data_IF_710116771124
#
_entry.id   IF_710116771124
#
_cell.length_a   1.000
_cell.length_b   1.000
_cell.length_c   1.000
_cell.angle_alpha   90.00
_cell.angle_beta   90.00
_cell.angle_gamma   90.00
#
_symmetry.space_group_name_H-M   'P 1'
#
loop_
_entity.id
_entity.type
_entity.pdbx_description
1 polymer ?
#
# COMPACT_ATOMS: atom_id res chain seq x y z
N UNK A 1 -58.12 -9.18 -10.92
CA UNK A 1 -58.73 -10.21 -12.43
C UNK A 1 -57.22 -10.27 -12.62
N UNK A 2 -56.99 -12.09 -12.32
CA UNK A 2 -56.19 -13.04 -12.77
C UNK A 2 -56.08 -12.89 -14.40
N UNK A 3 -54.65 -12.48 -14.49
CA UNK A 3 -54.41 -12.44 -15.88
C UNK A 3 -53.48 -13.90 -15.84
N UNK A 4 -54.33 -14.99 -16.50
CA UNK A 4 -54.28 -16.57 -17.13
C UNK A 4 -53.39 -16.03 -18.55
N UNK A 5 -52.17 -15.94 -18.34
CA UNK A 5 -51.14 -16.11 -19.98
C UNK A 5 -51.39 -18.10 -19.85
N UNK A 6 -51.66 -18.50 -21.10
CA UNK A 6 -51.43 -19.78 -21.79
C UNK A 6 -50.22 -19.31 -22.54
N UNK A 7 -49.21 -19.92 -22.65
CA UNK A 7 -48.04 -20.52 -23.08
C UNK A 7 -46.51 -20.64 -22.61
N UNK A 8 -45.56 -21.56 -23.29
CA UNK A 8 -44.28 -21.65 -22.45
C UNK A 8 -43.59 -20.56 -22.14
N UNK A 9 -43.34 -19.64 -20.88
CA UNK A 9 -42.18 -18.72 -20.52
C UNK A 9 -40.94 -19.55 -20.00
N UNK A 10 -40.20 -19.14 -20.86
CA UNK A 10 -38.54 -19.31 -20.06
C UNK A 10 -38.16 -17.63 -19.55
N UNK A 11 -38.01 -17.96 -17.81
CA UNK A 11 -37.65 -16.99 -17.07
C UNK A 11 -36.15 -17.15 -16.58
N UNK A 12 -35.44 -16.50 -17.37
CA UNK A 12 -33.65 -16.96 -16.76
C UNK A 12 -33.84 -16.79 -15.13
N UNK A 13 -33.66 -17.34 -14.79
CA UNK A 13 -33.52 -17.69 -12.92
C UNK A 13 -31.93 -17.26 -13.00
N UNK A 14 -31.49 -16.14 -12.86
CA UNK A 14 -29.78 -16.08 -12.13
C UNK A 14 -29.97 -16.24 -10.83
N UNK A 15 -29.81 -17.33 -10.27
CA UNK A 15 -29.65 -17.75 -8.81
C UNK A 15 -28.19 -18.87 -8.61
N UNK A 16 -27.45 -18.07 -7.42
CA UNK A 16 -26.36 -19.16 -6.92
C UNK A 16 -25.07 -17.77 -6.71
N UNK A 17 -24.55 -18.29 -5.68
CA UNK A 17 -22.99 -18.04 -5.26
C UNK A 17 -22.14 -17.31 -6.82
N UNK A 18 -21.86 -16.21 -6.35
CA UNK A 18 -21.17 -15.66 -7.53
C UNK A 18 -19.58 -15.37 -6.80
N UNK A 19 -18.70 -15.61 -7.90
CA UNK A 19 -17.13 -15.96 -7.86
C UNK A 19 -16.81 -14.24 -7.24
N UNK A 20 -15.82 -14.22 -6.05
CA UNK A 20 -15.30 -13.17 -5.85
C UNK A 20 -13.65 -13.12 -6.64
N UNK A 21 -13.96 -11.96 -7.28
CA UNK A 21 -12.23 -11.65 -7.56
C UNK A 21 -11.45 -11.00 -6.94
N UNK A 22 -9.97 -10.83 -6.34
CA UNK A 22 -9.33 -10.13 -5.76
C UNK A 22 -9.12 -9.18 -6.22
N UNK A 23 -8.90 -7.73 -5.53
CA UNK A 23 -8.79 -6.39 -5.94
C UNK A 23 -7.15 -6.29 -6.54
N UNK A 24 -6.95 -5.24 -7.51
CA UNK A 24 -6.05 -5.16 -8.43
C UNK A 24 -4.88 -4.56 -6.90
N UNK A 25 -3.85 -4.89 -6.31
CA UNK A 25 -2.77 -4.80 -5.37
C UNK A 25 -1.68 -3.88 -5.21
N UNK A 26 -1.53 -3.69 -6.44
CA UNK A 26 -0.49 -3.44 -7.22
C UNK A 26 -0.55 -2.33 -7.79
N UNK A 27 -1.04 -1.27 -7.51
CA UNK A 27 -1.26 0.21 -7.67
C UNK A 27 -0.77 1.43 -7.36
N UNK A 28 -0.05 2.06 -7.12
CA UNK A 28 0.49 3.02 -6.77
C UNK A 28 0.21 4.10 -7.04
N UNK A 29 0.08 5.22 -6.10
CA UNK A 29 -0.55 6.26 -5.76
C UNK A 29 0.55 7.24 -5.58
N UNK A 30 0.95 8.20 -6.62
CA UNK A 30 2.27 9.31 -6.36
C UNK A 30 2.00 10.54 -6.44
N UNK A 31 1.97 11.51 -5.45
CA UNK A 31 1.84 12.64 -5.39
C UNK A 31 3.30 13.73 -5.35
N UNK A 32 3.17 14.59 -6.23
CA UNK A 32 4.76 15.64 -5.86
C UNK A 32 4.34 16.80 -7.55
N UNK A 33 5.30 16.88 -7.33
CA UNK A 33 5.35 18.17 -8.04
C UNK A 33 6.13 17.96 -9.51
N UNK A 34 5.65 19.05 -10.73
CA UNK A 34 6.56 18.48 -12.11
C UNK A 34 5.75 19.88 -12.94
N UNK A 35 6.73 20.38 -12.75
CA UNK A 35 6.94 22.14 -13.01
C UNK A 35 6.33 22.23 -14.65
N UNK A 36 7.33 21.13 -15.43
CA UNK A 36 7.54 21.35 -17.25
C UNK A 36 6.32 20.08 -17.82
N UNK A 37 5.13 19.54 -16.92
CA UNK A 37 4.68 18.77 -17.04
C UNK A 37 3.77 18.98 -18.27
N UNK A 38 3.55 18.30 -18.87
CA UNK A 38 1.97 18.59 -20.05
C UNK A 38 0.58 18.97 -19.40
N UNK A 39 0.27 20.07 -19.45
CA UNK A 39 -1.24 20.76 -18.62
C UNK A 39 -2.16 20.17 -18.65
N UNK A 40 -2.34 19.75 -20.13
CA UNK A 40 -3.81 19.20 -20.80
C UNK A 40 -3.52 17.56 -20.07
N UNK A 41 -1.99 16.82 -19.76
CA UNK A 41 -1.47 15.36 -19.54
C UNK A 41 -2.00 15.25 -18.28
N UNK A 42 -1.19 16.08 -17.44
CA UNK A 42 -1.11 16.08 -15.37
C UNK A 42 -1.35 17.59 -15.66
N UNK A 43 -2.90 17.43 -15.69
CA UNK A 43 -3.43 19.16 -15.08
C UNK A 43 -3.34 18.83 -13.09
N UNK A 44 -3.34 20.23 -12.97
CA UNK A 44 -3.03 20.00 -11.35
C UNK A 44 -4.38 19.78 -10.74
N UNK A 45 -3.80 18.98 -9.47
CA UNK A 45 -4.85 18.09 -8.34
C UNK A 45 -5.91 17.15 -9.05
N UNK A 46 -5.55 16.71 -10.02
CA UNK A 46 -6.62 15.68 -10.96
C UNK A 46 -5.67 14.15 -10.84
N UNK A 47 -6.40 12.84 -10.56
CA UNK A 47 -5.32 11.72 -10.87
C UNK A 47 -6.01 11.45 -12.33
N UNK A 48 -4.45 11.08 -13.08
CA UNK A 48 -4.09 10.62 -14.21
C UNK A 48 -3.40 9.42 -13.83
N UNK A 49 -3.72 8.19 -14.64
CA UNK A 49 -3.02 6.96 -14.66
C UNK A 49 -2.33 6.79 -15.93
N UNK A 50 -1.34 6.10 -15.55
CA UNK A 50 0.11 5.82 -16.03
C UNK A 50 0.05 3.94 -16.02
N UNK A 51 -0.49 3.40 -17.29
CA UNK A 51 -0.64 1.98 -17.45
C UNK A 51 0.68 1.65 -17.83
N UNK A 52 1.99 1.77 -16.91
CA UNK A 52 3.32 1.19 -17.29
C UNK A 52 4.03 1.79 -18.94
N UNK A 53 3.32 2.88 -19.24
CA UNK A 53 4.12 3.45 -20.62
C UNK A 53 4.97 4.34 -19.95
N UNK A 54 6.14 4.42 -20.34
CA UNK A 54 7.30 5.18 -20.39
C UNK A 54 6.94 6.42 -21.25
N UNK A 55 6.26 6.43 -22.64
CA UNK A 55 6.14 7.30 -23.11
C UNK A 55 5.17 8.15 -22.53
N UNK A 56 4.04 7.87 -21.92
CA UNK A 56 3.22 8.42 -20.79
C UNK A 56 3.69 9.44 -20.32
N UNK A 57 4.76 8.59 -19.16
CA UNK A 57 5.54 9.20 -17.97
C UNK A 57 6.57 10.03 -18.51
N UNK A 58 6.76 10.46 -20.03
CA UNK A 58 7.83 11.33 -20.07
C UNK A 58 7.40 12.35 -20.43
N UNK A 59 6.37 12.88 -20.28
CA UNK A 59 4.93 13.96 -20.64
C UNK A 59 5.04 14.63 -19.09
N UNK A 60 5.52 13.80 -17.74
CA UNK A 60 5.93 14.25 -16.74
C UNK A 60 7.01 15.67 -16.92
N UNK A 61 7.96 15.43 -18.15
CA UNK A 61 8.97 16.59 -17.72
C UNK A 61 10.58 15.99 -17.14
N UNK A 62 10.84 17.03 -16.90
CA UNK A 62 12.40 16.30 -16.46
C UNK A 62 12.67 16.88 -14.96
N UNK A 63 11.87 18.55 -14.79
CA UNK A 63 12.03 18.70 -13.30
C UNK A 63 10.82 18.57 -12.03
N UNK A 64 11.19 19.06 -11.18
CA UNK A 64 10.19 18.09 -9.88
C UNK A 64 10.86 17.01 -9.26
N UNK A 65 9.77 16.56 -7.99
CA UNK A 65 9.73 14.60 -7.99
C UNK A 65 9.15 13.77 -8.39
N UNK A 66 8.04 13.93 -9.17
CA UNK A 66 7.15 13.01 -9.97
C UNK A 66 7.84 12.28 -11.01
N UNK A 67 8.85 12.85 -11.83
CA UNK A 67 9.28 12.32 -13.32
C UNK A 67 10.47 11.44 -12.85
N UNK A 68 11.10 11.49 -11.22
CA UNK A 68 12.60 10.70 -10.76
C UNK A 68 11.00 10.02 -9.90
N UNK A 69 10.67 10.02 -9.39
CA UNK A 69 9.75 8.80 -8.62
C UNK A 69 9.13 7.87 -9.66
N UNK A 70 8.34 8.85 -10.73
CA UNK A 70 7.76 7.16 -11.77
C UNK A 70 9.31 6.86 -12.46
N UNK A 71 9.85 7.27 -13.30
CA UNK A 71 10.89 6.34 -13.09
C UNK A 71 11.67 5.22 -12.07
N UNK A 72 11.54 5.72 -11.46
CA UNK A 72 12.31 4.76 -10.30
C UNK A 72 11.45 3.62 -9.92
N UNK A 73 9.94 3.69 -10.24
CA UNK A 73 9.32 3.11 -9.62
C UNK A 73 9.46 1.63 -10.82
N UNK A 74 9.37 1.78 -12.17
CA UNK A 74 9.60 1.23 -13.18
C UNK A 74 10.96 0.88 -13.65
N UNK A 75 12.13 1.26 -13.12
CA UNK A 75 13.24 0.44 -12.80
C UNK A 75 12.80 -1.29 -11.81
N UNK A 76 12.03 -1.30 -11.11
CA UNK A 76 11.46 -2.08 -10.42
C UNK A 76 10.57 -3.53 -11.94
N UNK A 77 9.41 -2.62 -11.75
CA UNK A 77 8.60 -3.17 -12.81
C UNK A 77 7.42 -2.15 -13.45
N UNK A 78 7.11 -2.10 -14.32
CA UNK A 78 6.02 -1.44 -15.76
C UNK A 78 4.31 -1.45 -14.57
N UNK A 79 4.03 -0.82 -13.19
CA UNK A 79 3.52 -1.08 -12.57
C UNK A 79 2.22 -0.09 -12.60
N UNK A 80 1.13 -0.10 -12.74
CA UNK A 80 0.12 0.51 -12.90
C UNK A 80 0.09 1.86 -11.75
N UNK A 81 0.31 3.37 -12.32
CA UNK A 81 0.70 4.51 -11.49
C UNK A 81 -0.74 5.21 -11.42
N UNK A 82 -0.81 5.67 -10.36
CA UNK A 82 -1.63 7.17 -10.42
C UNK A 82 -0.90 8.36 -9.96
N UNK A 83 -1.46 9.01 -10.99
CA UNK A 83 -0.01 10.35 -10.34
C UNK A 83 -0.58 11.40 -10.46
N UNK A 84 -0.94 12.22 -9.46
CA UNK A 84 -1.16 13.46 -9.05
C UNK A 84 -0.24 14.31 -8.53
N UNK A 85 -0.28 15.32 -9.73
CA UNK A 85 0.40 16.70 -10.16
C UNK A 85 -0.31 17.69 -8.95
N UNK A 86 1.25 17.94 -8.23
CA UNK A 86 0.70 19.40 -7.60
C UNK A 86 1.69 21.01 -7.55
N UNK A 87 0.89 21.89 -7.84
CA UNK A 87 1.87 23.44 -8.21
C UNK A 87 3.11 23.43 -6.72
N UNK A 88 4.07 23.21 -7.65
CA UNK A 88 5.25 23.46 -6.96
C UNK A 88 5.52 25.62 -6.32
N UNK A 89 5.90 25.79 -5.35
CA UNK A 89 5.92 27.21 -5.24
C UNK A 89 6.93 27.87 -6.17
N UNK A 90 6.54 29.40 -6.47
CA UNK A 90 7.44 30.08 -7.59
C UNK A 90 8.26 31.03 -6.33
N UNK A 91 8.28 31.01 -5.37
CA UNK A 91 9.28 31.43 -3.88
C UNK A 91 10.50 31.41 -4.21
N UNK A 92 11.03 32.65 -4.06
CA UNK A 92 12.65 32.67 -4.34
C UNK A 92 13.42 32.20 -2.96
N UNK A 93 12.41 32.43 -1.48
CA UNK A 93 13.21 31.35 -0.39
C UNK A 93 12.89 30.27 -0.27
N UNK A 94 14.00 29.46 -0.27
CA UNK A 94 14.09 28.04 -0.28
C UNK A 94 12.85 27.43 1.44
N UNK A 95 12.92 27.90 1.50
CA UNK A 95 12.52 27.31 3.26
C UNK A 95 11.01 27.77 2.73
N UNK A 96 10.64 29.04 2.33
CA UNK A 96 8.78 29.16 2.22
C UNK A 96 8.79 28.33 0.86
N UNK A 97 9.65 28.02 0.04
CA UNK A 97 8.92 27.50 -1.03
C UNK A 97 8.54 26.08 -0.60
N UNK A 98 9.40 25.42 -0.16
CA UNK A 98 9.01 24.46 0.87
C UNK A 98 7.43 23.36 1.36
N UNK A 99 7.79 25.12 2.26
CA UNK A 99 6.39 25.13 3.45
C UNK A 99 5.29 25.17 2.53
N UNK A 100 5.04 25.94 1.55
CA UNK A 100 3.79 26.67 0.74
C UNK A 100 3.96 24.70 -0.17
N UNK A 101 4.86 24.59 -0.77
CA UNK A 101 4.49 23.53 -1.48
C UNK A 101 4.09 22.32 -0.80
N UNK A 102 4.49 22.37 0.55
CA UNK A 102 3.78 21.14 1.62
C UNK A 102 2.70 21.28 1.58
N UNK A 103 2.05 22.93 1.78
CA UNK A 103 0.43 23.08 1.84
C UNK A 103 -0.65 22.58 0.51
N UNK A 104 0.14 22.91 -0.39
CA UNK A 104 -0.31 22.37 -1.82
C UNK A 104 -0.49 20.72 -1.79
N UNK A 105 0.54 19.92 -0.99
CA UNK A 105 0.64 18.59 -1.09
C UNK A 105 -0.25 18.01 -0.06
N UNK A 106 -0.31 18.64 0.69
CA UNK A 106 -1.84 18.03 1.80
C UNK A 106 -3.11 18.43 1.24
N UNK A 107 -3.17 19.56 0.82
CA UNK A 107 -4.47 20.10 -0.29
C UNK A 107 -5.52 19.65 0.88
N UNK A 108 -6.59 19.85 0.36
CA UNK A 108 -7.67 19.86 0.91
C UNK A 108 -9.11 19.80 -0.15
N UNK A 109 -10.27 20.48 -0.17
CA UNK A 109 -11.04 20.36 -1.06
C UNK A 109 -11.02 21.82 -0.83
N UNK A 110 -11.38 22.42 -2.26
CA UNK A 110 -11.72 23.72 -3.08
C UNK A 110 -13.22 24.19 -2.49
N UNK A 111 -12.93 25.49 -1.89
CA UNK A 111 -14.28 26.11 -1.19
C UNK A 111 -15.48 26.40 -2.45
N UNK A 112 -14.95 27.16 -3.91
CA UNK A 112 -15.63 26.94 -4.86
C UNK A 112 -16.15 26.08 -5.94
N UNK A 113 -14.92 25.33 -6.26
CA UNK A 113 -15.47 23.96 -6.94
C UNK A 113 -15.59 22.73 -6.41
N UNK A 114 -15.47 22.96 -5.24
CA UNK A 114 -15.81 21.36 -4.25
C UNK A 114 -14.75 20.05 -5.17
N UNK A 115 -14.12 20.74 -5.90
CA UNK A 115 -12.70 19.78 -6.00
C UNK A 115 -11.73 19.13 -5.11
N UNK A 116 -11.50 18.00 -4.97
CA UNK A 116 -10.38 17.30 -3.96
C UNK A 116 -9.32 17.89 -4.42
N UNK A 117 -8.49 18.45 -3.59
CA UNK A 117 -6.77 19.12 -3.99
C UNK A 117 -5.71 18.55 -3.20
N UNK A 118 -4.31 17.98 -3.77
CA UNK A 118 -3.17 17.17 -3.02
C UNK A 118 -3.72 15.79 -2.43
N UNK A 119 -3.18 15.58 -1.65
CA UNK A 119 -3.16 14.15 -1.14
C UNK A 119 -4.79 13.83 -1.28
N UNK A 120 -5.76 14.57 -0.44
CA UNK A 120 -7.50 14.16 -0.68
C UNK A 120 -7.76 13.48 -2.48
N UNK A 121 -6.99 14.42 -3.31
CA UNK A 121 -7.33 13.61 -4.92
C UNK A 121 -7.03 12.12 -5.13
N UNK A 122 -6.48 11.43 -3.81
CA UNK A 122 -6.49 9.97 -4.01
C UNK A 122 -7.56 9.48 -4.11
N UNK A 123 -8.80 10.18 -3.31
CA UNK A 123 -10.05 9.48 -3.08
C UNK A 123 -10.53 9.75 -4.45
N UNK A 124 -10.62 10.47 -5.37
CA UNK A 124 -11.46 10.71 -6.91
C UNK A 124 -11.22 9.67 -7.84
N UNK A 125 -9.69 8.81 -7.44
CA UNK A 125 -8.78 8.08 -8.39
C UNK A 125 -10.02 7.05 -8.99
N UNK A 126 -10.82 6.55 -8.11
CA UNK A 126 -11.87 5.10 -8.92
C UNK A 126 -12.68 5.79 -9.47
N UNK A 127 -13.65 7.24 -8.99
CA UNK A 127 -14.13 7.52 -9.82
C UNK A 127 -13.79 8.39 -11.56
N UNK A 128 -12.61 8.41 -11.54
CA UNK A 128 -12.01 9.25 -12.64
C UNK A 128 -10.86 8.38 -13.67
N UNK A 129 -10.59 7.77 -12.63
CA UNK A 129 -9.11 6.89 -13.53
C UNK A 129 -9.77 5.03 -13.61
N UNK A 130 -10.60 5.12 -12.62
CA UNK A 130 -11.28 3.43 -12.88
C UNK A 130 -10.34 2.73 -11.68
N UNK A 131 -9.65 3.02 -11.10
CA UNK A 131 -8.44 2.55 -10.26
C UNK A 131 -7.86 2.98 -8.98
N UNK A 132 -8.69 2.23 -7.97
CA UNK A 132 -7.95 3.05 -6.82
C UNK A 132 -6.46 2.76 -6.26
N UNK A 133 -5.89 3.36 -6.14
CA UNK A 133 -4.47 3.10 -5.43
C UNK A 133 -4.49 2.16 -4.09
N UNK A 134 -3.48 1.52 -4.06
CA UNK A 134 -3.29 0.32 -2.40
C UNK A 134 -1.37 0.96 -1.94
N UNK A 135 -1.07 1.65 -2.77
CA UNK A 135 0.22 1.79 -2.39
C UNK A 135 0.66 3.52 -2.30
N UNK A 136 0.62 4.21 -1.53
CA UNK A 136 0.74 5.79 -1.77
C UNK A 136 2.55 6.25 -1.40
N UNK A 137 1.97 6.85 -1.92
CA UNK A 137 4.21 7.54 -1.80
C UNK A 137 3.95 8.77 -1.89
N UNK A 138 4.72 9.77 -1.41
CA UNK A 138 4.89 11.16 -1.67
C UNK A 138 6.61 11.27 -1.34
N UNK A 139 6.95 11.24 -2.37
CA UNK A 139 8.81 11.39 -2.24
C UNK A 139 9.33 12.54 -2.07
N UNK A 140 10.12 12.52 -1.31
CA UNK A 140 10.67 13.95 -0.85
C UNK A 140 9.85 14.98 0.13
N UNK A 141 8.76 14.39 0.63
CA UNK A 141 7.75 15.06 1.44
C UNK A 141 7.25 14.53 2.28
N UNK A 142 7.86 12.98 3.02
CA UNK A 142 7.57 12.54 4.14
C UNK A 142 8.79 12.26 5.48
N UNK A 143 10.26 12.87 4.91
CA UNK A 143 11.11 12.66 5.90
C UNK A 143 11.47 13.97 6.39
N UNK A 144 10.65 14.77 6.55
CA UNK A 144 11.20 15.59 7.41
C UNK A 144 10.15 15.50 9.17
N UNK A 145 10.46 16.14 9.99
CA UNK A 145 10.06 16.33 11.19
C UNK A 145 9.80 17.85 11.74
N UNK A 146 8.61 18.28 12.02
CA UNK A 146 8.44 19.14 12.48
C UNK A 146 9.48 19.68 13.51
N UNK A 147 9.74 20.93 13.92
CA UNK A 147 10.91 21.82 14.58
C UNK A 147 10.27 21.51 16.16
N UNK A 148 8.79 21.32 16.55
CA UNK A 148 8.39 20.93 17.50
C UNK A 148 7.91 19.25 17.63
N UNK A 149 7.98 18.64 18.61
CA UNK A 149 7.66 17.08 18.40
C UNK A 149 6.31 16.85 18.22
N UNK A 150 6.50 16.25 16.96
CA UNK A 150 5.03 16.32 16.01
C UNK A 150 5.50 15.42 14.51
N UNK A 151 4.29 15.03 14.38
CA UNK A 151 4.46 14.09 12.99
C UNK A 151 4.27 15.03 12.00
N UNK A 152 5.16 14.42 11.08
CA UNK A 152 4.96 14.81 9.64
C UNK A 152 3.69 14.94 8.87
N UNK A 153 3.37 16.31 8.40
CA UNK A 153 2.01 16.85 8.52
C UNK A 153 1.58 16.19 6.96
N UNK A 154 1.73 15.64 5.79
CA UNK A 154 1.66 14.87 4.64
C UNK A 154 2.06 13.58 5.13
N UNK A 155 2.54 13.27 6.02
CA UNK A 155 2.38 11.65 6.59
C UNK A 155 0.82 11.50 7.34
N UNK A 156 0.24 12.59 8.42
CA UNK A 156 -0.57 12.51 8.60
C UNK A 156 -1.85 13.03 8.00
N UNK A 157 -1.64 13.51 6.63
CA UNK A 157 -2.71 13.32 5.93
C UNK A 157 -3.23 12.37 5.23
N UNK A 158 -1.93 11.44 5.07
CA UNK A 158 -2.19 9.95 4.06
C UNK A 158 -2.45 9.41 4.79
N UNK A 159 -2.14 9.03 6.34
CA UNK A 159 -2.81 8.02 7.12
C UNK A 159 -4.47 8.20 6.94
N UNK A 160 -5.24 9.33 7.09
CA UNK A 160 -6.46 9.58 6.68
C UNK A 160 -6.96 8.67 5.80
N UNK A 161 -6.05 9.13 4.50
CA UNK A 161 -6.50 8.69 3.04
C UNK A 161 -6.13 7.38 2.97
N UNK A 162 -5.24 6.74 3.22
CA UNK A 162 -4.61 5.09 3.79
C UNK A 162 -5.97 4.81 4.53
N UNK A 163 -6.13 5.07 5.68
CA UNK A 163 -7.54 4.08 5.89
C UNK A 163 -8.78 4.22 5.27
N UNK A 164 -9.65 5.45 4.65
CA UNK A 164 -10.37 5.02 3.63
C UNK A 164 -10.32 4.36 2.46
N UNK A 165 -9.23 4.63 1.86
CA UNK A 165 -8.96 3.43 0.36
C UNK A 165 -8.29 2.36 0.68
N UNK A 166 -7.49 1.64 2.42
CA UNK A 166 -7.37 0.45 2.48
C UNK A 166 -6.13 0.56 1.98
N UNK A 167 -5.03 1.96 1.62
CA UNK A 167 -4.15 1.66 1.12
C UNK A 167 -2.92 1.41 2.58
N UNK A 168 -1.48 1.38 1.79
CA UNK A 168 -0.15 1.46 2.76
C UNK A 168 0.33 2.54 2.45
N UNK A 169 1.50 3.13 3.34
CA UNK A 169 2.46 4.48 2.78
C UNK A 169 3.65 3.86 3.17
N UNK A 170 4.45 4.20 1.76
CA UNK A 170 6.06 3.78 2.20
C UNK A 170 6.33 5.30 2.75
N UNK A 171 6.95 5.40 3.29
CA UNK A 171 7.66 6.83 3.98
C UNK A 171 8.92 6.57 3.61
N UNK A 172 9.60 7.70 3.35
CA UNK A 172 10.80 8.31 3.51
C UNK A 172 11.41 8.78 4.64
N UNK A 173 12.53 8.00 5.54
CA UNK A 173 12.89 8.46 6.74
C UNK A 173 14.11 9.85 6.25
N UNK A 174 14.90 10.35 7.69
CA UNK A 174 15.31 12.04 7.23
C UNK A 174 16.22 11.65 6.56
N UNK A 175 17.01 10.38 6.24
CA UNK A 175 18.35 10.38 5.71
C UNK A 175 19.60 10.86 6.34
N UNK A 176 19.87 11.37 7.63
CA UNK A 176 20.24 11.73 8.52
C UNK A 176 21.25 11.17 9.10
N UNK A 177 20.69 10.78 10.38
CA UNK A 177 21.01 9.79 11.31
C UNK A 177 20.26 8.46 11.80
N UNK A 178 20.67 7.51 12.25
CA UNK A 178 20.19 6.56 13.03
C UNK A 178 19.23 6.99 14.30
N UNK A 179 19.66 7.86 15.24
CA UNK A 179 18.84 8.44 15.81
C UNK A 179 17.72 9.09 15.59
N UNK A 180 17.61 10.05 14.62
CA UNK A 180 16.66 10.62 13.84
C UNK A 180 15.48 9.54 13.17
N UNK A 181 15.95 8.97 12.14
CA UNK A 181 15.23 7.68 11.98
C UNK A 181 14.41 7.06 12.57
N UNK A 182 14.75 7.08 14.22
CA UNK A 182 13.92 6.05 15.09
C UNK A 182 13.18 7.47 15.25
N UNK A 183 13.86 8.27 15.78
CA UNK A 183 12.59 9.48 16.13
C UNK A 183 11.19 9.45 15.13
N UNK A 184 12.15 9.53 13.65
CA UNK A 184 10.81 9.63 13.13
C UNK A 184 10.04 8.43 12.95
N UNK A 185 10.37 7.10 13.17
CA UNK A 185 9.96 6.28 13.39
C UNK A 185 8.83 5.89 14.37
N UNK A 186 9.25 6.57 15.81
CA UNK A 186 8.82 7.14 17.19
C UNK A 186 7.16 7.77 16.39
N UNK A 187 7.80 9.09 16.24
CA UNK A 187 6.51 9.68 15.73
C UNK A 187 4.67 9.15 15.31
N UNK A 188 5.01 8.08 14.75
CA UNK A 188 3.66 7.89 13.85
C UNK A 188 3.47 6.44 14.59
N UNK A 189 2.30 6.15 14.31
CA UNK A 189 1.39 5.22 15.63
C UNK A 189 0.53 4.27 14.61
N UNK A 190 0.69 4.17 13.34
CA UNK A 190 -0.30 3.62 12.21
C UNK A 190 0.28 2.27 11.55
N UNK A 191 -0.90 1.09 11.49
CA UNK A 191 -0.23 -0.31 10.75
C UNK A 191 0.10 0.24 8.84
N UNK A 192 -0.45 0.95 8.76
CA UNK A 192 -0.74 1.54 7.59
C UNK A 192 0.75 2.15 6.91
N UNK A 193 1.89 2.58 7.76
CA UNK A 193 2.80 3.37 7.20
C UNK A 193 4.23 2.30 7.57
N UNK A 194 4.66 2.44 6.43
CA UNK A 194 5.94 1.96 6.47
C UNK A 194 7.37 2.52 6.40
N UNK A 195 8.20 2.90 7.28
CA UNK A 195 8.88 3.77 6.89
C UNK A 195 10.67 2.91 6.62
N UNK A 196 11.27 3.95 5.42
CA UNK A 196 12.17 2.93 4.65
C UNK A 196 13.63 4.35 5.26
N UNK A 197 14.68 3.80 5.33
CA UNK A 197 15.93 4.48 6.17
C UNK A 197 17.08 3.58 6.09
N UNK A 198 17.90 4.42 5.14
CA UNK A 198 18.24 5.59 4.46
C UNK A 198 17.65 5.63 2.78
N UNK A 199 18.28 7.07 2.46
CA UNK A 199 18.22 7.51 1.11
C UNK A 199 19.04 5.83 -0.02
N UNK A 200 18.67 6.18 -1.25
CA UNK A 200 19.85 5.39 -2.58
C UNK A 200 20.53 6.17 -3.41
N UNK A 201 21.88 5.72 -3.32
CA UNK A 201 22.42 6.42 -4.45
C UNK A 201 21.75 5.58 -5.52
N UNK A 202 21.81 6.38 -6.88
CA UNK A 202 21.93 5.72 -8.48
C UNK A 202 22.77 6.87 -9.05
N UNK A 203 23.24 6.40 -9.78
CA UNK A 203 24.22 6.51 -11.30
C UNK A 203 23.73 6.83 -12.20
N UNK A 204 23.13 8.69 -12.72
CA UNK A 204 22.38 9.01 -13.40
C UNK A 204 23.21 9.87 -14.32
N UNK A 205 23.45 10.20 -15.68
CA UNK A 205 24.00 10.86 -16.98
C UNK A 205 25.60 11.36 -16.04
N UNK A 206 26.01 10.11 -16.06
CA UNK A 206 27.75 9.94 -15.22
C UNK A 206 27.73 10.85 -13.93
N UNK A 207 27.00 10.76 -13.15
CA UNK A 207 26.59 11.27 -11.75
C UNK A 207 26.16 10.53 -10.80
N UNK A 208 26.83 10.37 -9.57
CA UNK A 208 25.90 9.55 -8.17
C UNK A 208 24.93 10.93 -8.00
N UNK A 209 23.49 10.49 -8.01
CA UNK A 209 22.56 11.54 -7.56
C UNK A 209 21.93 10.75 -5.94
N UNK A 210 21.36 11.23 -5.11
CA UNK A 210 20.83 10.40 -4.35
C UNK A 210 19.14 10.71 -4.38
N UNK A 211 18.19 9.81 -3.90
CA UNK A 211 17.20 10.05 -4.30
C UNK A 211 16.09 9.42 -3.18
N UNK A 212 14.98 9.75 -2.61
CA UNK A 212 14.21 9.13 -1.79
C UNK A 212 14.24 7.80 -2.14
N UNK A 213 14.08 6.62 -1.34
CA UNK A 213 13.81 4.86 -1.21
C UNK A 213 12.60 5.03 -1.79
N UNK A 214 11.17 5.54 -1.11
CA UNK A 214 9.64 5.39 -1.29
C UNK A 214 9.37 4.80 -2.75
N UNK A 215 9.72 5.59 -3.63
CA UNK A 215 9.43 5.09 -5.44
C UNK A 215 9.90 3.53 -5.58
N UNK A 216 11.32 3.14 -5.34
CA UNK A 216 12.17 1.97 -5.47
C UNK A 216 10.94 0.94 -4.43
N UNK A 217 10.70 1.39 -3.37
CA UNK A 217 10.32 0.50 -2.45
C UNK A 217 8.93 0.22 -2.80
N UNK A 218 7.93 0.79 -3.55
CA UNK A 218 6.89 0.96 -4.06
C UNK A 218 7.10 0.19 -5.32
N UNK A 219 7.85 0.48 -5.82
CA UNK A 219 7.80 -0.41 -7.39
C UNK A 219 8.27 -2.00 -7.41
N UNK A 220 8.86 -2.40 -6.00
CA UNK A 220 9.93 -3.86 -5.55
C UNK A 220 8.07 -4.41 -4.85
N UNK A 221 7.26 -3.26 -3.87
CA UNK A 221 6.55 -4.13 -3.56
C UNK A 221 5.19 -4.77 -4.86
N UNK A 222 5.18 -3.74 -5.74
CA UNK A 222 4.20 -4.18 -7.34
C UNK A 222 4.78 -5.06 -7.74
N UNK A 223 6.09 -5.47 -7.84
CA UNK A 223 6.70 -6.31 -8.58
C UNK A 223 6.04 -7.76 -7.67
N UNK A 224 6.46 -7.55 -6.01
CA UNK A 224 6.52 -8.79 -5.52
C UNK A 224 4.69 -9.72 -5.91
N UNK A 225 3.71 -8.06 -5.68
CA UNK A 225 2.47 -8.44 -5.74
C UNK A 225 2.12 -9.44 -7.30
N UNK A 226 3.04 -9.04 -8.74
CA UNK A 226 2.80 -9.58 -9.35
C UNK A 226 3.43 -11.02 -9.59
N UNK A 227 4.66 -11.43 -9.38
CA UNK A 227 5.51 -12.56 -8.95
C UNK A 227 4.85 -13.18 -8.21
N UNK A 228 4.75 -13.38 -7.26
CA UNK A 228 4.68 -13.75 -6.27
C UNK A 228 3.40 -14.12 -5.03
N UNK A 229 2.52 -12.45 -4.87
CA UNK A 229 1.63 -12.63 -4.69
C UNK A 229 1.67 -11.60 -3.58
N UNK A 230 0.74 -10.81 -2.80
CA UNK A 230 0.49 -9.64 -2.28
C UNK A 230 0.59 -9.94 -0.53
N UNK A 231 0.85 -11.53 -0.61
CA UNK A 231 0.83 -11.60 0.98
C UNK A 231 2.27 -11.96 1.35
N UNK A 232 2.97 -11.42 0.32
CA UNK A 232 4.77 -12.02 0.64
C UNK A 232 5.72 -11.17 0.70
N UNK A 233 6.27 -10.62 1.84
CA UNK A 233 6.97 -9.69 2.59
C UNK A 233 8.09 -9.20 1.35
N UNK A 234 7.89 -7.61 1.25
CA UNK A 234 9.16 -6.98 0.37
C UNK A 234 10.49 -7.45 0.86
N UNK A 235 10.57 -7.59 2.26
CA UNK A 235 12.09 -8.50 2.66
C UNK A 235 12.89 -8.96 2.05
N UNK A 236 13.84 -8.48 2.36
CA UNK A 236 15.05 -10.04 1.36
C UNK A 236 14.88 -9.92 0.01
N UNK A 237 14.61 -8.99 -0.41
CA UNK A 237 13.80 -8.97 -1.98
C UNK A 237 15.17 -7.86 -2.53
N UNK A 238 15.35 -8.28 -3.98
CA UNK A 238 16.39 -7.52 -4.31
C UNK A 238 15.60 -6.06 -5.18
N UNK A 239 16.73 -4.80 -4.55
CA UNK A 239 16.45 -3.77 -5.27
C UNK A 239 17.05 -3.53 -6.74
N UNK A 240 16.44 -3.00 -7.97
CA UNK A 240 17.25 -2.86 -8.99
C UNK A 240 17.39 -1.49 -9.70
N UNK A 241 18.38 -1.36 -9.85
CA UNK A 241 18.51 -0.17 -10.60
C UNK A 241 19.60 0.87 -9.33
N UNK A 242 19.76 0.35 -8.24
CA UNK A 242 20.63 1.32 -7.29
C UNK A 242 22.41 1.02 -7.41
N UNK A 243 22.80 1.56 -6.88
CA UNK A 243 24.38 1.40 -6.97
C UNK A 243 24.89 2.00 -5.39
N UNK A 244 23.59 2.32 -4.69
CA UNK A 244 24.53 1.94 -3.26
C UNK A 244 23.33 2.96 -2.40
N UNK A 245 23.45 2.98 -0.87
CA UNK A 245 22.80 3.68 0.15
C UNK A 245 23.41 4.71 0.25
N UNK A 246 22.81 6.27 0.62
CA UNK A 246 23.00 7.34 0.95
C UNK A 246 24.00 7.18 2.31
N UNK A 247 23.29 6.43 3.20
CA UNK A 247 24.53 6.32 4.37
C UNK A 247 24.80 4.77 4.36
N UNK A 248 25.86 4.13 4.70
CA UNK A 248 25.96 2.71 4.60
C UNK A 248 25.42 2.25 6.31
N UNK A 249 24.89 0.95 5.80
CA UNK A 249 23.85 -0.19 6.56
C UNK A 249 24.96 -1.00 6.44
N UNK A 250 25.41 -1.56 7.95
CA UNK A 250 26.31 -2.52 8.04
C UNK A 250 25.56 -4.03 8.49
N UNK A 251 25.17 -4.95 7.67
CA UNK A 251 24.63 -6.30 7.77
C UNK A 251 25.90 -7.20 7.97
N UNK A 252 25.89 -7.95 9.02
CA UNK A 252 26.71 -9.15 8.63
C UNK A 252 26.35 -10.73 9.53
N UNK A 253 25.81 -11.68 8.81
CA UNK A 253 25.34 -12.70 9.23
C UNK A 253 26.08 -13.45 10.68
N UNK A 254 25.14 -13.48 11.77
CA UNK A 254 25.37 -14.01 13.16
C UNK A 254 25.75 -12.81 14.27
N UNK A 255 25.99 -11.91 13.55
CA UNK A 255 26.48 -10.59 14.51
C UNK A 255 24.72 -9.72 14.59
N UNK A 256 24.15 -9.53 16.16
CA UNK A 256 22.85 -9.06 16.52
C UNK A 256 23.24 -7.71 16.58
N UNK A 257 24.68 -7.14 16.61
CA UNK A 257 24.83 -5.42 17.03
C UNK A 257 25.02 -5.07 15.85
N UNK A 258 24.73 -5.13 14.90
CA UNK A 258 24.95 -4.55 13.13
C UNK A 258 23.97 -3.06 13.28
N UNK A 259 24.00 -2.12 13.07
CA UNK A 259 23.31 -0.95 12.24
C UNK A 259 21.64 -1.25 12.15
N UNK A 260 21.34 -2.38 10.66
CA UNK A 260 21.01 -2.72 10.50
C UNK A 260 19.92 -3.48 11.46
N UNK A 261 20.58 -4.19 12.17
CA UNK A 261 19.41 -5.21 13.13
C UNK A 261 18.83 -3.79 13.82
N UNK A 262 19.77 -3.15 15.12
CA UNK A 262 19.48 -1.88 15.51
C UNK A 262 18.25 -1.06 15.35
N UNK A 263 18.35 -0.46 13.47
CA UNK A 263 16.96 0.21 13.08
C UNK A 263 15.39 -0.61 12.44
N UNK A 264 16.02 -2.31 12.11
CA UNK A 264 14.95 -3.28 12.85
C UNK A 264 14.11 -3.59 13.62
N UNK A 265 14.71 -3.26 14.78
CA UNK A 265 14.56 -3.72 15.93
C UNK A 265 13.67 -2.30 16.39
N UNK A 266 14.23 -1.43 15.89
CA UNK A 266 12.87 0.01 16.26
C UNK A 266 12.08 0.57 15.43
N UNK A 267 11.54 -0.79 14.31
CA UNK A 267 11.18 -1.03 13.02
C UNK A 267 11.21 0.09 11.89
N UNK A 268 12.66 0.60 11.79
CA UNK A 268 12.69 0.86 10.85
C UNK A 268 13.44 0.25 9.52
N UNK A 269 12.84 -0.38 8.57
CA UNK A 269 13.30 -0.43 7.41
C UNK A 269 14.31 0.00 6.87
N UNK A 270 15.50 -0.92 6.66
CA UNK A 270 16.73 -0.31 5.70
C UNK A 270 16.68 -1.62 4.63
N UNK A 271 18.29 -1.00 4.00
CA UNK A 271 18.70 -1.36 2.81
C UNK A 271 20.15 -1.81 2.78
N UNK A 272 20.37 -3.42 2.93
CA UNK A 272 21.72 -3.76 3.20
C UNK A 272 22.05 -4.07 2.09
N UNK A 273 23.65 -4.60 1.80
CA UNK A 273 24.36 -5.39 0.71
C UNK A 273 24.69 -6.72 0.52
N UNK A 274 24.02 -7.62 0.38
CA UNK A 274 24.79 -9.00 0.37
C UNK A 274 24.26 -9.48 -0.74
N UNK A 275 24.83 -10.07 -1.36
CA UNK A 275 24.54 -10.52 -3.27
C UNK A 275 23.51 -9.78 -3.52
N UNK A 276 24.37 -8.06 -4.20
CA UNK A 276 22.78 -7.16 -4.22
C UNK A 276 22.54 -6.52 -3.23
N UNK A 277 21.81 -5.28 -3.78
CA UNK A 277 21.22 -4.56 -2.92
C UNK A 277 19.93 -5.04 -2.47
N UNK A 278 19.59 -5.15 -1.15
CA UNK A 278 18.17 -5.85 -0.49
C UNK A 278 17.57 -5.25 0.07
N UNK A 279 15.90 -5.20 0.41
CA UNK A 279 15.18 -4.05 1.39
C UNK A 279 15.32 -4.84 2.73
N UNK A 280 15.42 -5.06 3.51
CA UNK A 280 15.46 -5.15 5.42
C UNK A 280 15.06 -5.00 6.27
N UNK A 281 14.29 -5.53 5.93
CA UNK A 281 12.67 -5.44 7.39
C UNK A 281 11.31 -5.54 6.60
N UNK A 282 10.60 -5.65 7.58
CA UNK A 282 9.13 -6.11 7.44
C UNK A 282 8.34 -5.26 7.98
N UNK A 283 8.55 -4.83 9.33
CA UNK A 283 7.32 -3.89 10.23
C UNK A 283 6.96 -2.70 9.61
N UNK A 284 5.87 -2.54 9.81
CA UNK A 284 4.67 -1.28 9.89
C UNK A 284 5.01 -0.51 11.39
N UNK A 285 4.45 0.86 11.25
CA UNK A 285 4.73 1.67 12.05
C UNK A 285 3.71 1.40 13.05
N UNK A 286 2.52 0.25 13.66
CA UNK A 286 1.76 0.11 14.59
C UNK A 286 2.22 0.22 15.88
N UNK A 287 1.45 0.51 16.53
CA UNK A 287 1.47 -0.04 18.20
C UNK A 287 0.87 -1.24 18.56
N UNK A 288 0.12 -1.81 17.68
CA UNK A 288 -0.80 -3.17 18.01
C UNK A 288 0.00 -4.51 17.48
N UNK A 289 0.51 -5.15 17.97
CA UNK A 289 1.98 -6.40 17.64
C UNK A 289 1.14 -7.10 16.61
N UNK A 290 0.11 -7.42 16.83
CA UNK A 290 -1.00 -8.02 15.89
C UNK A 290 -1.09 -7.51 14.05
N UNK A 291 -0.48 -5.99 14.35
CA UNK A 291 -0.87 -5.70 13.10
C UNK A 291 0.91 -4.92 12.58
N UNK A 292 2.33 -5.44 12.93
CA UNK A 292 2.96 -5.49 13.14
C UNK A 292 4.04 -5.66 12.01
N UNK A 293 3.63 -6.30 11.05
CA UNK A 293 4.07 -6.74 9.64
C UNK A 293 2.94 -6.14 8.90
N UNK A 294 3.49 -5.70 7.71
CA UNK A 294 3.50 -4.99 6.53
C UNK A 294 2.58 -6.46 5.97
N UNK A 295 3.03 -7.64 5.41
CA UNK A 295 2.10 -7.99 4.52
C UNK A 295 0.73 -8.97 5.46
N UNK A 296 0.87 -9.06 6.77
CA UNK A 296 -0.44 -9.40 7.24
C UNK A 296 -1.48 -8.25 6.84
N UNK A 297 -1.09 -6.73 7.28
CA UNK A 297 -2.36 -5.55 6.77
C UNK A 297 -2.32 -5.66 5.28
N UNK A 298 -1.22 -6.04 4.40
CA UNK A 298 -1.67 -5.74 3.04
C UNK A 298 -2.84 -6.82 3.10
N UNK A 299 -3.17 -8.12 3.64
CA UNK A 299 -3.46 -9.55 3.01
C UNK A 299 -4.95 -9.23 3.57
N UNK A 300 -5.00 -8.53 4.89
CA UNK A 300 -6.39 -8.32 5.37
C UNK A 300 -6.94 -6.91 4.55
N UNK A 301 -6.23 -6.16 4.19
CA UNK A 301 -6.83 -5.21 3.27
C UNK A 301 -7.58 -5.24 2.32
N UNK A 302 -6.76 -6.06 1.56
CA UNK A 302 -7.14 -6.70 -0.17
C UNK A 302 -8.27 -7.82 0.31
N UNK A 303 -7.93 -8.79 1.35
CA UNK A 303 -9.03 -9.56 1.16
C UNK A 303 -10.93 -8.29 1.34
N UNK A 304 -10.69 -7.35 2.26
CA UNK A 304 -11.70 -7.04 2.85
C UNK A 304 -12.38 -5.92 1.51
N UNK A 305 -11.19 -5.33 0.57
CA UNK A 305 -11.41 -4.34 -0.38
C UNK A 305 -12.39 -5.87 -1.22
N UNK A 306 -11.90 -7.22 -1.95
CA UNK A 306 -12.07 -7.77 -2.95
C UNK A 306 -13.97 -8.35 -2.29
N UNK A 307 -14.27 -8.80 -1.25
CA UNK A 307 -15.13 -8.75 -0.14
C UNK A 307 -16.33 -7.50 -0.64
N UNK A 308 -15.87 -6.13 -0.57
CA UNK A 308 -16.66 -4.79 -0.63
C UNK A 308 -16.99 -4.98 -2.33
N UNK A 309 -16.12 -5.50 -2.94
CA UNK A 309 -16.35 -5.03 -4.99
C UNK A 309 -17.00 -6.60 -5.29
N UNK A 310 -16.98 -7.40 -4.60
CA UNK A 310 -17.87 -8.84 -5.63
C UNK A 310 -18.69 -8.44 -4.94
N UNK A 311 -19.74 -7.80 -3.69
CA UNK A 311 -20.77 -7.85 -3.30
C UNK A 311 -21.92 -7.19 -3.36
N UNK A 312 -21.27 -5.97 -4.35
CA UNK A 312 -22.26 -5.05 -4.77
C UNK A 312 -23.79 -5.11 -5.44
N UNK A 313 -23.91 -7.27 -6.01
CA UNK A 313 -25.04 -7.49 -6.65
C UNK A 313 -26.09 -7.98 -5.29
N UNK A 314 -25.01 -7.88 -4.15
CA UNK A 314 -25.72 -8.66 -3.10
C UNK A 314 -26.74 -7.37 -1.93
N UNK A 315 -26.45 -6.00 -2.75
CA UNK A 315 -27.52 -4.62 -1.86
C UNK A 315 -28.78 -4.76 -2.55
N UNK A 316 -29.52 -4.47 -1.99
CA UNK A 316 -31.17 -4.55 -2.31
C UNK A 316 -31.96 -5.58 -3.13
N UNK A 317 -31.11 -6.73 -2.51
CA UNK A 317 -32.17 -8.28 -2.80
C UNK A 317 -32.56 -8.58 -1.54
N UNK A 318 -33.84 -9.27 -1.39
CA UNK A 318 -34.48 -9.62 -0.81
C UNK A 318 -33.66 -10.42 0.47
N UNK A 319 -33.64 -10.47 1.46
CA UNK A 319 -33.13 -11.10 2.34
C UNK A 319 -34.49 -12.13 2.71
N UNK A 320 -33.28 -13.59 2.19
CA UNK A 320 -34.04 -15.16 2.51
C UNK A 320 -32.87 -15.78 2.40
N UNK A 321 -33.06 -16.91 3.03
CA UNK A 321 -32.58 -17.96 3.87
C UNK A 321 -31.46 -18.15 2.75
N UNK A 322 -31.73 -18.19 1.28
CA UNK A 322 -30.93 -19.06 0.20
C UNK A 322 -30.10 -17.27 -0.08
N UNK A 323 -30.38 -15.93 -0.30
CA UNK A 323 -29.53 -14.40 0.03
C UNK A 323 -28.63 -14.72 1.37
N UNK A 324 -28.87 -15.17 2.27
CA UNK A 324 -27.94 -15.79 3.25
C UNK A 324 -26.72 -16.92 2.85
N UNK A 325 -27.06 -18.05 2.37
CA UNK A 325 -26.49 -19.12 2.21
C UNK A 325 -25.82 -18.53 0.62
N UNK A 326 -26.18 -18.42 -0.06
CA UNK A 326 -25.33 -17.40 -1.43
C UNK A 326 -24.28 -17.10 -1.08
N UNK A 327 -24.71 -15.59 -0.13
CA UNK A 327 -23.69 -14.91 0.42
C UNK A 327 -22.28 -15.90 0.91
N UNK A 328 -22.47 -16.73 2.28
CA UNK A 328 -21.91 -17.15 3.00
C UNK A 328 -20.88 -18.14 1.60
N UNK A 329 -21.55 -19.07 0.67
CA UNK A 329 -20.80 -19.69 -0.34
C UNK A 329 -20.22 -18.82 -1.00
N UNK A 330 -20.34 -17.67 -1.88
CA UNK A 330 -19.65 -16.87 -1.94
C UNK A 330 -18.08 -16.18 -1.47
N UNK A 331 -18.33 -16.31 -0.16
CA UNK A 331 -16.81 -15.73 0.86
C UNK A 331 -16.26 -16.85 0.93
N UNK A 332 -16.58 -17.78 1.32
CA UNK A 332 -16.21 -19.32 1.48
C UNK A 332 -15.29 -19.91 0.65
N UNK A 333 -16.18 -19.83 -1.08
CA UNK A 333 -15.36 -20.13 -2.10
C UNK A 333 -13.99 -19.72 -2.79
N UNK A 334 -14.06 -17.92 -2.23
CA UNK A 334 -12.86 -17.43 -2.17
C UNK A 334 -11.97 -17.43 -1.23
N UNK A 335 -12.47 -17.70 -0.04
CA UNK A 335 -11.15 -17.82 0.84
C UNK A 335 -10.64 -19.04 0.94
N UNK A 336 -11.38 -20.15 0.60
CA UNK A 336 -11.10 -21.39 -0.28
C UNK A 336 -9.54 -21.45 -1.21
N UNK A 337 -10.08 -20.35 -2.34
CA UNK A 337 -9.05 -20.12 -3.56
C UNK A 337 -8.00 -19.18 -2.78
N UNK A 338 -7.89 -18.58 -2.19
CA UNK A 338 -6.60 -17.88 -1.61
C UNK A 338 -6.21 -18.71 -0.82
N UNK A 339 -6.67 -19.59 0.12
CA UNK A 339 -5.49 -21.25 0.82
C UNK A 339 -5.28 -21.86 0.33
N UNK A 340 -5.95 -21.77 -0.95
CA UNK A 340 -4.85 -22.97 -2.46
C UNK A 340 -3.85 -22.47 -2.59
N UNK A 341 -3.83 -20.78 -2.55
CA UNK A 341 -2.84 -20.27 -3.33
C UNK A 341 -1.44 -20.05 -2.16
N UNK A 342 -1.90 -20.37 -0.81
CA UNK A 342 -0.97 -20.06 0.00
C UNK A 342 -0.83 -18.42 0.37
N UNK A 343 -2.14 -18.14 0.04
CA UNK A 343 -2.19 -16.43 0.69
C UNK A 343 -3.09 -16.39 2.49
N UNK A 344 -3.48 -17.28 2.51
CA UNK A 344 -3.91 -17.62 4.05
C UNK A 344 -3.85 -18.99 4.41
N UNK A 345 -3.41 -19.46 5.77
CA UNK A 345 -3.79 -20.99 6.12
C UNK A 345 -5.20 -21.03 6.31
N UNK A 346 -5.83 -20.29 6.70
CA UNK A 346 -7.35 -20.93 7.01
C UNK A 346 -8.17 -19.28 6.72
N UNK A 347 -9.26 -19.73 6.38
CA UNK A 347 -10.66 -18.73 6.43
C UNK A 347 -11.89 -19.15 6.77
N UNK A 348 -12.73 -18.67 7.01
CA UNK A 348 -14.42 -19.17 7.32
C UNK A 348 -14.92 -17.45 7.54
N UNK A 349 -16.42 -17.86 6.62
CA UNK A 349 -17.61 -16.54 6.66
C UNK A 349 -18.90 -17.91 7.43
N UNK A 350 -19.56 -16.59 8.33
CA UNK A 350 -20.59 -17.58 8.75
C UNK A 350 -21.72 -16.30 8.97
N UNK A 351 -23.13 -16.71 9.09
CA UNK A 351 -23.74 -15.50 9.10
C UNK A 351 -24.01 -15.50 10.84
N UNK A 352 -23.71 -14.55 11.47
CA UNK A 352 -24.09 -14.73 13.06
C UNK A 352 -25.61 -14.06 13.55
N UNK A 353 -25.86 -15.38 14.31
CA UNK A 353 -27.11 -15.63 14.61
C UNK A 353 -27.71 -14.40 15.73
N UNK A 354 -26.46 -14.00 16.22
CA UNK A 354 -27.11 -13.26 17.59
C UNK A 354 -26.98 -11.54 16.97
N UNK A 355 -26.76 -11.13 15.58
CA UNK A 355 -26.70 -10.33 15.33
C UNK A 355 -27.85 -10.24 14.32
N UNK A 356 -27.78 -11.62 13.84
CA UNK A 356 -29.24 -11.16 12.59
C UNK A 356 -30.52 -11.35 13.47
N UNK A 357 -31.05 -10.80 14.30
CA UNK A 357 -32.36 -10.76 14.91
C UNK A 357 -33.12 -10.67 13.85
N UNK A 358 -34.43 -11.06 14.56
CA UNK A 358 -35.78 -10.20 13.55
C UNK A 358 -36.44 -8.42 12.80
N UNK A 359 -35.56 -7.95 13.97
CA UNK A 359 -35.56 -6.61 14.04
C UNK A 359 -34.74 -6.08 13.30
N UNK A 360 -33.52 -6.25 13.42
CA UNK A 360 -32.72 -6.32 12.01
C UNK A 360 -32.58 -6.58 10.97
N UNK A 361 -32.95 -7.69 10.49
CA UNK A 361 -33.41 -8.14 8.95
C UNK A 361 -34.81 -7.40 9.33
N UNK A 362 -35.81 -7.23 9.29
CA UNK A 362 -37.30 -6.52 9.22
C UNK A 362 -36.35 -4.88 8.96
N UNK A 363 -35.45 -4.42 9.46
CA UNK A 363 -34.28 -3.21 8.81
C UNK A 363 -33.32 -2.87 7.47
N UNK A 364 -33.49 -4.24 7.35
CA UNK A 364 -32.99 -4.73 5.93
C UNK A 364 -31.49 -4.86 6.30
N UNK A 365 -30.84 -4.49 7.67
CA UNK A 365 -29.54 -5.12 7.93
C UNK A 365 -29.65 -6.70 7.72
N UNK A 366 -28.46 -7.07 7.40
CA UNK A 366 -28.06 -8.56 7.52
C UNK A 366 -26.34 -8.51 7.81
N UNK A 367 -25.68 -9.23 8.53
CA UNK A 367 -24.04 -9.69 9.44
C UNK A 367 -23.51 -10.90 9.17
N UNK A 368 -22.54 -10.42 8.69
CA UNK A 368 -21.71 -12.08 8.27
C UNK A 368 -20.38 -11.71 8.62
N UNK A 369 -19.98 -12.38 9.60
CA UNK A 369 -18.43 -12.34 9.98
C UNK A 369 -17.66 -13.58 9.23
N UNK A 370 -16.44 -13.02 8.99
CA UNK A 370 -15.60 -13.68 8.87
C UNK A 370 -13.98 -13.77 9.16
N UNK A 371 -13.66 -14.83 9.37
CA UNK A 371 -12.49 -14.94 10.05
C UNK A 371 -10.95 -15.27 8.95
N UNK A 372 -9.87 -15.02 9.23
CA UNK A 372 -9.11 -15.49 8.39
C UNK A 372 -7.54 -15.29 9.15
N UNK A 373 -6.71 -16.40 8.38
CA UNK A 373 -5.55 -16.25 9.35
C UNK A 373 -4.06 -15.90 8.05
N UNK A 374 -3.79 -15.19 8.10
CA UNK A 374 -2.47 -15.08 6.97
C UNK A 374 -1.16 -15.55 7.72
N UNK A 375 -0.31 -15.92 6.60
CA UNK A 375 0.92 -17.03 6.54
C UNK A 375 1.91 -15.17 7.26
N UNK A 376 2.52 -15.91 8.47
CA UNK A 376 3.81 -15.01 9.04
C UNK A 376 4.93 -14.94 8.59
N UNK A 377 5.41 -13.80 8.48
CA UNK A 377 7.25 -13.78 7.69
C UNK A 377 7.85 -14.71 8.80
N UNK A 378 8.93 -15.47 8.31
CA UNK A 378 9.78 -15.65 9.44
C UNK A 378 10.79 -15.03 9.53
N UNK A 379 10.60 -13.79 10.32
CA UNK A 379 11.56 -12.56 10.85
C UNK A 379 12.99 -13.30 11.15
N UNK A 380 12.85 -14.27 12.14
CA UNK A 380 13.86 -14.73 13.00
C UNK A 380 14.19 -15.89 12.67
N UNK A 381 15.22 -16.67 11.98
CA UNK A 381 15.48 -18.06 12.22
C UNK A 381 16.67 -18.65 13.10
N UNK A 382 16.13 -19.34 13.81
CA UNK A 382 17.54 -19.89 15.19
C UNK A 382 17.32 -21.02 14.42
N UNK A 383 19.05 -21.26 14.32
CA UNK A 383 19.48 -23.00 14.51
C UNK A 383 20.09 -23.02 15.77
N UNK A 384 20.17 -23.85 16.28
CA UNK A 384 20.68 -24.24 18.04
C UNK A 384 21.82 -25.71 18.08
N UNK A 385 22.82 -25.43 17.20
CA UNK A 385 23.82 -26.62 16.77
C UNK A 385 24.02 -26.82 18.63
N UNK A 386 24.00 -28.29 18.91
CA UNK A 386 24.71 -29.14 19.78
C UNK A 386 25.64 -30.03 19.39
N UNK A 387 26.60 -30.30 20.29
CA UNK A 387 27.34 -31.16 19.51
C UNK A 387 27.19 -32.25 21.05
N UNK A 388 27.05 -33.72 20.13
CA UNK A 388 26.54 -35.08 20.98
C UNK A 388 27.78 -35.55 20.86
N UNK A 389 28.33 -36.46 22.13
CA UNK A 389 29.34 -37.42 22.31
C UNK A 389 28.59 -38.36 22.08
N UNK A 390 27.20 -38.63 22.50
CA UNK A 390 26.76 -40.03 22.29
C UNK A 390 26.70 -41.33 21.63
N UNK A 391 27.65 -41.06 20.36
CA UNK A 391 27.81 -42.03 20.06
C UNK A 391 29.66 -42.39 19.76
N UNK A 392 30.10 -41.78 20.65
CA UNK A 392 31.42 -42.25 21.13
C UNK A 392 31.59 -43.32 22.07
N UNK A 393 30.78 -43.92 22.79
CA UNK A 393 30.67 -45.40 23.79
C UNK A 393 29.37 -46.27 23.30
#
# INVERSE_FOLDING_TARGET
MFNLQHGVNVIEVTSGAKTVRTAKSSVIGVIGTAPEADEQKFPLNKPVLIAGSLKEAAKLGKTGTLPQAVSSIFTQVGATVVVIRVKESENSDPKLKEEETLKNIIGGVDKETGEYQGIEAFLSSESIVHVAPRILIAPQFTHQLPEIDGVNPVVSALISIAEKLRAIIVADGPNTNDEEAIKWRKSVGSSRVYVVDPWIKLFIEGKEKILPSSPFVAGLIAKIDSEQGFWHSPSNKEINGIVGTSRPIDFTLGNTNCRANHLNENEVTTIIHQNGYRLWGNRTCSNDSKWAFLSVRRTADLINDSLLRAHLWAVDRNITKTYIDDVIEGVNSYLANLKAQGAIISGRCYATPELNTPTNIASGKVYFDFEFTPPYPAEQITFRSRLVNSEIS
#
